data_IF_433351278090
#
_entry.id   IF_433351278090
#
_cell.length_a   1.000
_cell.length_b   1.000
_cell.length_c   1.000
_cell.angle_alpha   90.00
_cell.angle_beta   90.00
_cell.angle_gamma   90.00
#
_symmetry.space_group_name_H-M   'P 1'
#
loop_
_entity.id
_entity.type
_entity.pdbx_description
1 polymer ?
#
# COMPACT_ATOMS: atom_id res chain seq x y z
N UNK A 1 -11.36 -2.11 2.04
CA UNK A 1 -10.21 -1.06 2.31
C UNK A 1 -10.39 -0.30 0.40
N UNK A 2 -10.23 0.63 0.79
CA UNK A 2 -10.35 1.24 -1.06
C UNK A 2 -8.85 1.80 -1.64
N UNK A 3 -8.40 1.44 -2.66
CA UNK A 3 -7.08 1.56 -3.21
C UNK A 3 -7.44 3.00 -4.53
N UNK A 4 -8.54 3.48 -4.72
CA UNK A 4 -9.29 3.97 -5.68
C UNK A 4 -8.91 5.36 -5.32
N UNK A 5 -8.64 5.66 -4.08
CA UNK A 5 -8.72 7.09 -3.84
C UNK A 5 -7.20 7.73 -3.39
N UNK A 6 -6.78 9.01 -3.35
CA UNK A 6 -5.80 9.27 -2.08
C UNK A 6 -6.40 10.27 -1.41
N UNK A 7 -6.18 10.03 -0.25
CA UNK A 7 -6.13 10.76 0.98
C UNK A 7 -5.50 11.84 1.93
N UNK A 8 -5.55 12.48 2.14
CA UNK A 8 -4.41 13.40 2.91
C UNK A 8 -4.54 13.52 4.42
N UNK A 9 -3.70 12.66 4.85
CA UNK A 9 -4.40 12.39 6.32
C UNK A 9 -4.30 13.78 7.37
N UNK A 10 -5.07 14.59 7.90
CA UNK A 10 -4.89 15.00 9.29
C UNK A 10 -3.71 15.29 9.90
N UNK A 11 -3.15 14.02 9.88
CA UNK A 11 -1.82 13.96 11.12
C UNK A 11 -1.65 12.77 10.99
N UNK A 12 -0.40 12.24 11.09
CA UNK A 12 0.54 10.54 11.20
C UNK A 12 1.07 10.62 13.24
N UNK A 13 0.10 10.50 13.47
CA UNK A 13 -0.12 10.05 15.00
C UNK A 13 1.47 8.76 15.30
N UNK A 14 1.61 8.74 17.03
CA UNK A 14 2.29 7.85 17.08
C UNK A 14 2.29 6.58 16.65
N UNK A 15 0.84 6.26 17.32
CA UNK A 15 0.74 4.89 16.51
C UNK A 15 0.78 4.16 14.89
N UNK A 16 0.23 5.08 14.42
CA UNK A 16 0.38 4.91 13.06
C UNK A 16 2.26 5.28 12.38
N UNK A 17 2.61 6.02 13.37
CA UNK A 17 4.25 6.44 12.59
C UNK A 17 4.69 4.87 13.47
N UNK A 18 4.51 4.72 14.62
CA UNK A 18 5.13 3.01 15.08
C UNK A 18 4.90 1.57 13.90
N UNK A 19 3.85 1.70 13.52
CA UNK A 19 3.15 0.81 12.71
C UNK A 19 3.52 0.78 11.14
N UNK A 20 3.94 1.63 10.80
CA UNK A 20 4.64 2.35 9.26
C UNK A 20 6.17 1.82 9.50
N UNK A 21 6.77 1.98 10.74
CA UNK A 21 8.56 1.83 11.26
C UNK A 21 8.34 0.35 11.40
N UNK A 22 6.92 -0.27 12.10
CA UNK A 22 7.36 -1.54 12.12
C UNK A 22 7.34 -2.68 10.41
N UNK A 23 6.38 -1.73 9.80
CA UNK A 23 6.45 -2.55 8.13
C UNK A 23 7.64 -2.30 7.59
N UNK A 24 8.63 -1.34 7.73
CA UNK A 24 9.71 -0.58 7.14
C UNK A 24 10.39 -1.61 7.18
N UNK A 25 10.68 -2.06 8.70
CA UNK A 25 12.39 -2.56 9.44
C UNK A 25 11.38 -4.52 9.09
N UNK A 26 10.21 -4.63 8.72
CA UNK A 26 9.87 -6.11 8.48
C UNK A 26 10.67 -6.36 7.29
N UNK A 27 10.38 -5.44 6.47
CA UNK A 27 10.40 -5.33 4.76
C UNK A 27 12.22 -5.46 4.73
N UNK A 28 12.55 -4.51 5.32
CA UNK A 28 14.19 -4.80 5.21
C UNK A 28 14.95 -5.59 5.76
N UNK A 29 14.58 -6.42 6.92
CA UNK A 29 14.56 -7.48 7.42
C UNK A 29 14.84 -8.71 6.18
N UNK A 30 13.38 -8.72 5.66
CA UNK A 30 13.12 -9.95 4.64
C UNK A 30 14.23 -9.53 3.08
N UNK A 31 14.39 -8.21 2.80
CA UNK A 31 15.72 -8.21 1.90
C UNK A 31 16.83 -8.69 2.39
N UNK A 32 17.52 -8.02 3.15
CA UNK A 32 18.54 -8.78 4.10
C UNK A 32 18.45 -9.96 4.04
N UNK A 33 17.47 -10.51 4.24
CA UNK A 33 17.69 -12.12 4.64
C UNK A 33 17.92 -12.89 3.79
N UNK A 34 16.62 -13.01 2.61
CA UNK A 34 16.68 -13.35 1.74
C UNK A 34 17.53 -12.63 -0.28
N UNK A 35 17.66 -11.44 0.25
CA UNK A 35 18.45 -11.18 -0.48
C UNK A 35 17.96 -10.59 -2.07
N UNK A 36 16.27 -10.05 -1.56
CA UNK A 36 15.96 -9.51 -2.60
C UNK A 36 15.96 -9.87 -4.27
N UNK A 37 15.22 -8.75 -4.89
CA UNK A 37 14.51 -7.73 -4.37
C UNK A 37 13.11 -7.37 -4.02
N UNK A 38 12.49 -9.13 -4.12
CA UNK A 38 11.26 -9.17 -3.42
C UNK A 38 11.64 -10.02 -1.73
N UNK A 39 10.58 -9.87 -1.05
CA UNK A 39 10.60 -9.83 0.57
C UNK A 39 11.33 -11.19 0.98
N UNK A 40 10.83 -12.70 -0.23
CA UNK A 40 11.34 -14.07 0.23
C UNK A 40 12.01 -13.92 -0.85
N UNK A 41 12.88 -13.57 -1.78
CA UNK A 41 14.09 -13.62 -2.76
C UNK A 41 13.91 -12.71 -3.94
N UNK A 42 14.72 -13.45 -4.95
CA UNK A 42 14.85 -12.85 -6.15
C UNK A 42 13.85 -12.90 -6.72
N UNK A 43 12.78 -13.72 -6.89
CA UNK A 43 11.52 -13.72 -7.55
C UNK A 43 9.97 -13.51 -6.37
N UNK A 44 8.89 -12.91 -7.21
CA UNK A 44 7.63 -12.86 -6.46
C UNK A 44 7.28 -13.94 -5.86
N UNK A 45 6.62 -13.53 -4.89
CA UNK A 45 6.38 -15.42 -4.33
C UNK A 45 4.64 -14.53 -3.76
N UNK A 46 4.31 -15.65 -2.69
CA UNK A 46 2.95 -15.54 -1.88
C UNK A 46 3.16 -14.31 -0.80
N UNK A 47 4.57 -14.20 -0.46
CA UNK A 47 4.57 -13.10 0.86
C UNK A 47 4.43 -11.81 0.57
N UNK A 48 4.63 -11.86 -1.73
CA UNK A 48 4.83 -10.23 -1.63
C UNK A 48 3.15 -10.03 -2.21
N UNK A 49 2.77 -10.88 -2.35
CA UNK A 49 0.60 -11.00 -3.02
C UNK A 49 -0.02 -10.41 -1.42
N UNK A 50 0.30 -10.98 -0.43
CA UNK A 50 0.18 -10.95 0.91
C UNK A 50 0.35 -9.75 1.15
N UNK A 51 1.36 -8.70 0.89
CA UNK A 51 1.56 -7.79 1.46
C UNK A 51 1.01 -6.54 0.16
N UNK A 52 0.39 -6.57 -0.78
CA UNK A 52 -0.26 -5.91 -2.26
C UNK A 52 -1.19 -4.90 -1.07
N UNK A 53 -1.76 -5.49 -0.18
CA UNK A 53 -2.81 -4.73 0.13
C UNK A 53 -2.38 -3.38 0.93
N UNK A 54 -0.97 -3.88 1.95
CA UNK A 54 -0.40 -3.02 2.18
C UNK A 54 0.33 -1.75 1.91
N UNK A 55 0.78 -2.09 0.38
CA UNK A 55 1.39 -1.55 -0.40
C UNK A 55 0.31 -0.33 -0.87
N UNK A 56 -1.17 -0.98 -1.63
CA UNK A 56 -2.30 0.07 -1.74
C UNK A 56 -2.42 1.02 -1.09
N UNK A 57 -2.29 0.31 0.81
CA UNK A 57 -2.30 1.82 1.25
C UNK A 57 -1.31 2.93 1.52
N UNK A 58 -0.03 2.58 1.59
CA UNK A 58 1.08 3.63 1.09
C UNK A 58 0.73 4.47 -0.20
N UNK A 59 0.33 3.67 -0.94
CA UNK A 59 -0.22 4.93 -2.34
C UNK A 59 -1.22 5.52 -1.89
N UNK A 60 -2.20 5.33 -1.20
CA UNK A 60 -3.49 6.02 -1.10
C UNK A 60 -3.31 6.88 0.61
N UNK A 61 -2.53 6.51 1.03
CA UNK A 61 -2.66 7.94 2.31
C UNK A 61 -0.97 8.87 1.92
N UNK A 62 -0.11 8.22 1.15
CA UNK A 62 0.88 8.62 1.18
C UNK A 62 2.14 8.44 2.20
N UNK A 63 2.21 7.31 2.12
CA UNK A 63 3.00 6.97 4.01
C UNK A 63 4.52 6.83 3.45
N UNK A 64 5.59 7.52 4.23
CA UNK A 64 6.53 7.65 3.81
C UNK A 64 7.24 6.25 4.65
N UNK A 65 8.20 5.53 3.61
CA UNK A 65 9.09 4.45 3.69
C UNK A 65 10.47 4.83 4.14
N UNK A 66 11.47 4.06 4.66
CA UNK A 66 12.68 3.78 3.80
C UNK A 66 13.01 3.86 2.01
N UNK A 67 13.91 4.16 1.77
CA UNK A 67 13.69 3.67 0.68
C UNK A 67 14.06 3.31 0.03
N UNK A 68 14.88 1.87 0.39
CA UNK A 68 14.58 0.44 -0.12
C UNK A 68 12.95 -0.55 0.00
N UNK A 69 12.17 -0.19 0.98
CA UNK A 69 10.76 -0.68 1.10
C UNK A 69 9.76 0.68 0.05
N UNK A 70 10.18 1.80 -0.38
CA UNK A 70 9.74 2.65 -1.11
C UNK A 70 9.47 1.79 -2.60
N UNK A 71 11.56 1.87 -2.76
CA UNK A 71 11.71 1.07 -4.50
C UNK A 71 11.01 -0.22 -4.17
N UNK A 72 10.31 -0.71 -3.22
CA UNK A 72 9.84 -2.15 -3.58
C UNK A 72 7.90 -2.34 -3.75
N UNK A 73 7.79 -0.90 -3.28
CA UNK A 73 6.20 -0.65 -3.36
C UNK A 73 6.31 -0.03 -4.52
N UNK A 74 7.19 0.74 -5.47
CA UNK A 74 6.93 0.95 -6.71
C UNK A 74 7.12 -0.05 -7.69
N UNK A 75 7.54 -1.47 -7.51
CA UNK A 75 8.08 -2.35 -8.00
C UNK A 75 6.67 -3.44 -8.13
N UNK A 76 6.49 -3.29 -6.47
CA UNK A 76 4.74 -4.26 -6.63
C UNK A 76 3.84 -3.52 -7.41
N UNK A 77 3.99 -2.42 -7.46
CA UNK A 77 3.02 -1.22 -8.28
C UNK A 77 2.94 -1.50 -9.28
N UNK A 78 3.75 -1.77 -9.93
CA UNK A 78 4.76 -1.89 -11.55
C UNK A 78 4.06 -3.36 -11.94
N UNK A 79 3.75 -4.33 -11.19
CA UNK A 79 3.41 -5.73 -11.64
C UNK A 79 2.46 -5.60 -12.62
N UNK A 80 2.21 -6.20 -13.82
CA UNK A 80 1.08 -6.25 -14.10
C UNK A 80 -0.12 -6.88 -13.92
N UNK A 81 -0.16 -7.90 -13.17
CA UNK A 81 -1.20 -8.32 -12.40
C UNK A 81 -1.53 -7.40 -10.91
N UNK A 82 -1.27 -6.38 -10.78
CA UNK A 82 -1.47 -5.25 -9.29
C UNK A 82 -1.83 -4.19 -10.51
N UNK A 83 -1.73 -3.97 -11.61
CA UNK A 83 -2.03 -2.69 -12.38
C UNK A 83 -3.49 -3.48 -12.87
N UNK A 84 -3.72 -4.56 -13.51
CA UNK A 84 -4.76 -4.84 -13.72
C UNK A 84 -5.52 -5.15 -12.56
N UNK A 85 -5.37 -5.71 -11.80
CA UNK A 85 -6.28 -5.65 -10.43
C UNK A 85 -6.57 -4.40 -10.06
N UNK A 86 -6.07 -3.07 -9.93
CA UNK A 86 -6.24 -1.78 -9.54
C UNK A 86 -6.96 -1.20 -10.79
N UNK A 87 -6.78 -1.43 -11.70
CA UNK A 87 -7.61 -0.65 -12.86
C UNK A 87 -8.69 -1.04 -12.89
N UNK A 88 -9.72 -2.77 -12.70
CA UNK A 88 -10.75 -3.25 -12.32
C UNK A 88 -11.20 -3.19 -11.13
N UNK A 89 -10.75 -2.97 -9.57
CA UNK A 89 -11.02 -2.06 -8.34
C UNK A 89 -11.78 -0.49 -9.23
N UNK A 90 -11.30 0.15 -9.72
CA UNK A 90 -11.65 1.70 -10.19
C UNK A 90 -12.52 1.42 -11.22
N UNK A 91 -13.22 0.17 -11.78
CA UNK A 91 -14.69 0.28 -12.12
C UNK A 91 -15.46 -0.60 -11.53
N UNK A 92 -15.12 -0.96 -10.02
CA UNK A 92 -16.27 -1.31 -9.68
C UNK A 92 -17.37 -0.72 -8.80
N UNK A 93 -18.47 -0.52 -8.80
CA UNK A 93 -19.79 -0.04 -8.98
C UNK A 93 -20.20 -0.19 -7.37
N UNK A 94 -19.71 -1.55 -6.82
CA UNK A 94 -19.97 -2.27 -5.21
C UNK A 94 -19.05 -1.58 -4.35
N UNK A 95 -19.34 -0.70 -3.63
CA UNK A 95 -19.17 0.24 -2.36
C UNK A 95 -19.73 -0.45 -1.07
N UNK A 96 -18.61 -0.85 0.01
CA UNK A 96 -19.11 -0.77 1.40
C UNK A 96 -19.17 0.68 1.58
N UNK A 97 -20.42 1.05 2.39
CA UNK A 97 -20.19 2.46 3.20
C UNK A 97 -18.97 2.40 4.25
N UNK A 98 -19.01 1.25 5.21
CA UNK A 98 -17.93 1.40 5.82
C UNK A 98 -16.67 2.18 6.01
N UNK A 99 -15.93 1.18 4.29
CA UNK A 99 -14.95 1.19 3.72
C UNK A 99 -14.54 2.69 3.66
N UNK A 100 -15.74 3.45 2.71
CA UNK A 100 -15.57 4.71 2.17
C UNK A 100 -15.80 5.63 3.19
N UNK A 101 -16.54 5.58 5.02
CA UNK A 101 -16.33 5.95 5.52
C UNK A 101 -15.08 6.01 6.52
N UNK A 102 -14.43 5.13 6.54
CA UNK A 102 -13.36 4.51 7.11
C UNK A 102 -11.99 5.61 6.53
N UNK A 103 -11.87 5.38 5.48
CA UNK A 103 -11.14 6.08 4.44
C UNK A 103 -11.08 8.14 4.81
N UNK A 104 -12.10 8.49 5.02
CA UNK A 104 -12.09 9.71 5.24
C UNK A 104 -12.10 10.00 6.69
N UNK A 105 -12.38 9.38 7.80
CA UNK A 105 -12.48 9.70 9.36
C UNK A 105 -11.35 10.13 9.72
N UNK A 106 -9.96 10.00 9.47
CA UNK A 106 -8.70 10.96 9.40
C UNK A 106 -7.83 11.87 8.58
N UNK A 107 -8.98 11.67 7.32
CA UNK A 107 -8.32 12.90 6.00
C UNK A 107 -9.35 13.32 5.59
N UNK A 108 -8.74 13.90 4.05
CA UNK A 108 -9.60 14.35 3.31
C UNK A 108 -9.05 13.45 1.76
N UNK A 109 -10.50 13.13 0.80
CA UNK A 109 -9.69 12.72 -0.18
C UNK A 109 -9.50 13.85 -1.00
N UNK A 110 -7.91 13.72 -1.52
CA UNK A 110 -7.78 14.95 -2.62
C UNK A 110 -7.79 14.95 -4.27
N UNK A 111 -7.66 13.45 -3.92
CA UNK A 111 -7.83 12.70 -5.86
C UNK A 111 -8.98 11.20 -5.64
N UNK A 112 -9.36 11.29 -6.57
CA UNK A 112 -10.65 10.19 -6.53
C UNK A 112 -10.74 9.54 -7.93
N UNK A 113 -10.07 8.08 -7.98
CA UNK A 113 -9.61 7.50 -9.52
C UNK A 113 -10.76 6.17 -10.14
N UNK A 114 -11.84 6.57 -9.02
CA UNK A 114 -12.89 5.45 -9.36
C UNK A 114 -13.40 6.45 -10.91
N UNK A 115 -14.28 5.43 -11.60
CA UNK A 115 -15.02 5.50 -12.62
C UNK A 115 -16.50 5.42 -12.34
#
# INVERSE_FOLDING_TARGET
MNCGIRVALEKIDEGLRADVERIDALWLEGFAKFGGPYLAGKEYGIVDAFFAPVIFRVQSYGLQLSQPAQSYVERMLSLPSMQRWYAEALVEIWRKPEYEQAAVAHGKIVRDFRK
#
